data_IF_161550773873
#
_entry.id   IF_161550773873
#
_cell.length_a   1.000
_cell.length_b   1.000
_cell.length_c   1.000
_cell.angle_alpha   90.00
_cell.angle_beta   90.00
_cell.angle_gamma   90.00
#
_symmetry.space_group_name_H-M   'P 1'
#
loop_
_entity.id
_entity.type
_entity.pdbx_description
1 polymer ?
#
# COMPACT_ATOMS: atom_id res chain seq x y z
N UNK A 1 7.11 13.24 -18.34
CA UNK A 1 7.24 13.79 -16.87
C UNK A 1 7.59 12.92 -16.22
N UNK A 2 8.63 12.70 -15.39
CA UNK A 2 9.15 11.88 -14.40
C UNK A 2 9.27 12.45 -12.95
N UNK A 3 8.28 12.39 -11.99
CA UNK A 3 8.86 13.30 -10.64
C UNK A 3 9.51 12.26 -9.93
N UNK A 4 11.19 13.39 -9.97
CA UNK A 4 12.34 12.75 -9.13
C UNK A 4 11.57 12.18 -7.70
N UNK A 5 12.24 10.91 -7.41
CA UNK A 5 12.27 10.36 -6.01
C UNK A 5 12.04 11.23 -4.95
N UNK A 6 13.25 12.90 -4.95
CA UNK A 6 13.29 13.48 -4.14
C UNK A 6 12.22 14.24 -3.73
N UNK A 7 11.18 14.69 -4.76
CA UNK A 7 10.56 15.46 -5.27
C UNK A 7 9.01 14.50 -4.89
N UNK A 8 9.07 13.30 -5.23
CA UNK A 8 7.74 12.70 -4.60
C UNK A 8 7.82 12.71 -2.87
N UNK A 9 9.36 12.20 -2.39
CA UNK A 9 9.19 11.87 -0.95
C UNK A 9 8.77 13.60 -0.25
N UNK A 10 9.20 14.57 -0.59
CA UNK A 10 8.62 15.77 -0.15
C UNK A 10 6.81 16.05 -0.15
N UNK A 11 6.77 15.86 -1.47
CA UNK A 11 4.95 15.33 -1.38
C UNK A 11 3.98 14.97 -0.46
N UNK A 12 4.99 13.21 -0.11
CA UNK A 12 4.30 12.48 0.46
C UNK A 12 4.39 12.39 2.26
N UNK A 13 5.42 13.07 2.48
CA UNK A 13 5.97 14.12 3.75
C UNK A 13 4.95 15.04 3.95
N UNK A 14 4.77 15.90 2.97
CA UNK A 14 3.84 17.14 3.23
C UNK A 14 2.59 16.82 3.76
N UNK A 15 1.77 15.00 2.91
CA UNK A 15 0.55 14.61 3.07
C UNK A 15 0.39 12.91 3.21
N UNK A 16 0.77 12.63 4.47
CA UNK A 16 0.79 11.26 5.11
C UNK A 16 -0.56 10.27 4.60
N UNK A 17 -1.69 11.06 4.20
CA UNK A 17 -2.89 10.36 4.05
C UNK A 17 -2.87 10.11 2.20
N UNK A 18 -2.17 10.81 1.81
CA UNK A 18 -1.40 9.96 -0.14
C UNK A 18 -0.83 8.76 0.30
N UNK A 19 0.24 8.62 1.24
CA UNK A 19 0.74 7.40 1.64
C UNK A 19 0.15 6.63 1.67
N UNK A 20 -0.58 6.79 3.24
CA UNK A 20 -1.38 5.82 3.72
C UNK A 20 -2.59 5.17 2.69
N UNK A 21 -3.56 5.85 1.50
CA UNK A 21 -3.81 5.43 0.12
C UNK A 21 -3.24 5.33 -0.97
N UNK A 22 -1.94 4.97 -1.29
CA UNK A 22 -1.27 4.35 -1.71
C UNK A 22 -0.90 3.03 -1.21
N UNK A 23 -0.50 2.78 -0.36
CA UNK A 23 -0.27 1.57 0.97
C UNK A 23 -1.65 0.68 0.10
N UNK A 24 -2.93 1.20 0.35
CA UNK A 24 -4.24 0.19 0.46
C UNK A 24 -4.05 0.24 -1.11
N UNK A 25 -4.17 0.79 -1.99
CA UNK A 25 -3.92 0.76 -3.64
C UNK A 25 -3.20 -0.69 -3.79
N UNK A 26 -2.37 -0.49 -3.23
CA UNK A 26 -1.47 -1.60 -3.20
C UNK A 26 -2.10 -2.67 -2.60
N UNK A 27 -2.09 -2.73 -1.27
CA UNK A 27 -2.41 -4.00 -0.79
C UNK A 27 -3.87 -4.69 -1.75
N UNK A 28 -4.41 -3.83 -2.20
CA UNK A 28 -5.93 -4.43 -2.62
C UNK A 28 -5.14 -5.00 -4.28
N UNK A 29 -4.34 -4.30 -4.85
CA UNK A 29 -3.79 -4.80 -6.02
C UNK A 29 -3.39 -6.50 -6.19
N UNK A 30 -2.34 -6.36 -4.73
CA UNK A 30 -1.91 -7.52 -4.30
C UNK A 30 -2.88 -8.73 -3.84
N UNK A 31 -3.76 -8.33 -3.21
CA UNK A 31 -5.36 -9.26 -2.99
C UNK A 31 -5.41 -9.94 -4.56
N UNK A 32 -6.18 -8.97 -5.48
CA UNK A 32 -6.41 -8.95 -6.66
C UNK A 32 -4.99 -10.31 -7.56
N UNK A 33 -4.08 -9.80 -7.19
CA UNK A 33 -3.25 -10.70 -7.93
C UNK A 33 -2.73 -12.08 -7.51
N UNK A 34 -3.34 -12.56 -6.49
CA UNK A 34 -3.21 -13.47 -5.83
C UNK A 34 -4.62 -14.27 -6.02
N UNK A 35 -5.27 -13.88 -6.53
CA UNK A 35 -6.37 -14.39 -7.01
C UNK A 35 -7.13 -14.99 -5.43
N UNK A 36 -6.65 -14.21 -4.35
CA UNK A 36 -7.64 -13.93 -2.93
C UNK A 36 -9.41 -13.66 -3.21
N UNK A 37 -9.38 -12.85 -4.08
CA UNK A 37 -10.49 -12.26 -4.46
C UNK A 37 -11.87 -13.64 -5.20
N UNK A 38 -10.82 -14.34 -5.39
CA UNK A 38 -11.85 -16.13 -6.13
C UNK A 38 -12.14 -16.46 -5.41
N UNK A 39 -11.29 -17.01 -4.45
CA UNK A 39 -11.77 -18.17 -3.62
C UNK A 39 -12.31 -18.03 -2.34
N UNK A 40 -13.08 -18.13 -1.89
CA UNK A 40 -13.92 -18.13 -0.73
C UNK A 40 -13.27 -18.02 0.45
N UNK A 41 -12.34 -17.44 0.69
CA UNK A 41 -11.14 -17.18 2.25
C UNK A 41 -12.33 -16.17 2.87
N UNK A 42 -12.69 -16.91 4.12
CA UNK A 42 -13.46 -16.10 4.86
C UNK A 42 -13.20 -14.39 4.75
N UNK A 43 -14.23 -13.66 4.69
CA UNK A 43 -13.99 -12.10 4.45
C UNK A 43 -13.10 -11.26 6.06
N UNK A 44 -13.13 -12.32 7.02
CA UNK A 44 -12.48 -11.52 8.26
C UNK A 44 -11.07 -12.16 7.91
N UNK A 45 -10.16 -13.59 6.82
CA UNK A 45 -9.10 -13.89 6.78
C UNK A 45 -8.80 -12.99 5.62
N UNK A 46 -9.79 -12.75 4.73
CA UNK A 46 -9.37 -11.03 3.61
C UNK A 46 -8.90 -10.16 4.52
N UNK A 47 -9.70 -9.83 5.26
CA UNK A 47 -9.68 -8.34 6.20
C UNK A 47 -8.37 -8.38 6.75
N UNK A 48 -8.09 -9.11 7.39
CA UNK A 48 -6.62 -9.19 8.19
C UNK A 48 -5.43 -9.35 7.58
N UNK A 49 -5.28 -9.89 5.91
CA UNK A 49 -4.52 -10.01 4.90
C UNK A 49 -4.55 -8.64 4.38
N UNK A 50 -5.77 -8.14 3.82
CA UNK A 50 -5.76 -6.67 3.84
C UNK A 50 -5.02 -5.27 4.59
N UNK A 51 -4.90 -6.09 5.95
CA UNK A 51 -4.25 -5.05 6.46
C UNK A 51 -3.22 -5.30 6.64
N UNK A 52 -2.45 -6.51 7.01
CA UNK A 52 -1.04 -6.84 6.73
C UNK A 52 -0.71 -6.61 5.47
N UNK A 53 -0.74 -6.60 4.82
CA UNK A 53 -0.63 -6.30 2.97
C UNK A 53 -0.30 -4.92 3.08
N UNK A 54 -1.49 -3.66 3.46
CA UNK A 54 -1.24 -2.53 3.76
C UNK A 54 0.04 -2.27 4.62
N UNK A 55 -0.51 -2.44 5.72
CA UNK A 55 0.73 -1.85 7.09
C UNK A 55 2.40 -2.19 6.07
N UNK A 56 2.53 -3.87 5.57
CA UNK A 56 3.85 -3.98 4.80
C UNK A 56 3.86 -2.81 3.64
N UNK A 57 3.33 -2.61 2.98
CA UNK A 57 3.40 -1.53 1.67
C UNK A 57 3.85 -0.21 2.51
N UNK A 58 3.15 0.44 3.49
CA UNK A 58 3.40 1.81 4.30
C UNK A 58 4.57 1.58 4.95
N UNK A 59 4.88 0.39 5.26
CA UNK A 59 6.53 0.07 6.09
C UNK A 59 7.55 0.31 4.81
N UNK A 60 7.37 -0.27 4.01
CA UNK A 60 8.50 -0.62 2.25
C UNK A 60 8.06 1.18 1.58
N UNK A 61 7.28 2.06 1.85
CA UNK A 61 6.76 2.98 1.07
C UNK A 61 7.34 4.22 1.86
N UNK A 62 7.61 3.78 2.94
CA UNK A 62 8.45 4.75 4.31
C UNK A 62 10.21 4.95 4.46
N UNK A 63 10.14 3.61 4.33
CA UNK A 63 12.04 3.13 3.92
C UNK A 63 11.96 3.14 2.58
N UNK A 64 11.16 3.24 1.39
CA UNK A 64 11.72 3.60 -0.36
C UNK A 64 12.06 5.46 0.15
N UNK A 65 10.92 6.16 0.66
CA UNK A 65 10.98 7.27 0.79
C UNK A 65 12.20 8.45 1.30
N UNK A 66 12.68 7.24 2.55
CA UNK A 66 13.52 7.74 3.56
C UNK A 66 12.24 8.80 4.19
N UNK A 67 11.14 8.32 4.56
CA UNK A 67 10.29 9.12 5.80
C UNK A 67 10.07 8.81 6.95
#
# INVERSE_FOLDING_TARGET
MEIGKPVMADLLRASPDCLERLSELLAKRKMETEGLLKEAVSHTQTARKEREYRDTFLHRLRTFFEL
#
